data_IF_677830008857
#
_entry.id   IF_677830008857
#
_cell.length_a   1.000
_cell.length_b   1.000
_cell.length_c   1.000
_cell.angle_alpha   90.00
_cell.angle_beta   90.00
_cell.angle_gamma   90.00
#
_symmetry.space_group_name_H-M   'P 1'
#
loop_
_entity.id
_entity.type
_entity.pdbx_description
1 polymer ?
#
# COMPACT_ATOMS: atom_id res chain seq x y z
N UNK A 1 -1.02 -2.16 -14.86
CA UNK A 1 -0.52 -0.86 -14.08
C UNK A 1 0.35 -0.18 -14.98
N UNK A 2 0.60 0.86 -15.16
CA UNK A 2 1.55 1.83 -15.68
C UNK A 2 2.66 1.83 -14.98
N UNK A 3 2.61 1.12 -13.41
CA UNK A 3 3.29 1.66 -12.15
C UNK A 3 4.89 0.90 -12.80
N UNK A 4 5.75 2.02 -12.69
CA UNK A 4 7.29 1.27 -12.76
C UNK A 4 7.50 0.77 -10.99
N UNK A 5 7.37 -0.37 -10.81
CA UNK A 5 7.76 -0.91 -9.60
C UNK A 5 8.84 -0.93 -9.18
N UNK A 6 10.06 -0.49 -9.59
CA UNK A 6 11.18 -0.04 -9.19
C UNK A 6 11.30 1.11 -8.79
N UNK A 7 11.30 2.35 -9.74
CA UNK A 7 11.54 3.52 -9.95
C UNK A 7 10.45 4.28 -9.04
N UNK A 8 8.78 3.95 -9.33
CA UNK A 8 7.71 4.58 -8.48
C UNK A 8 8.04 4.69 -7.24
N UNK A 9 8.05 3.25 -6.89
CA UNK A 9 8.36 2.67 -5.81
C UNK A 9 8.97 3.12 -4.74
N UNK A 10 10.33 3.28 -5.02
CA UNK A 10 11.68 3.85 -4.51
C UNK A 10 11.03 5.73 -3.86
N UNK A 11 10.23 6.12 -5.56
CA UNK A 11 10.10 7.55 -5.06
C UNK A 11 8.92 7.91 -4.14
N UNK A 12 8.16 7.14 -4.16
CA UNK A 12 6.95 7.39 -3.07
C UNK A 12 7.63 6.56 -1.56
N UNK A 13 8.73 5.60 -1.42
CA UNK A 13 9.18 5.44 -0.66
C UNK A 13 10.05 6.68 0.00
N UNK A 14 10.89 7.23 -0.72
CA UNK A 14 11.52 8.75 -0.60
C UNK A 14 10.10 9.95 0.38
N UNK A 15 9.21 9.80 -0.25
CA UNK A 15 8.22 10.61 -0.18
C UNK A 15 7.69 10.50 1.38
N UNK A 16 7.48 9.03 1.33
CA UNK A 16 6.87 8.63 2.98
C UNK A 16 7.89 8.63 3.92
N UNK A 17 9.05 8.36 3.68
CA UNK A 17 10.26 8.73 4.73
C UNK A 17 10.40 10.36 5.51
N UNK A 18 10.20 11.18 4.31
CA UNK A 18 10.28 12.76 4.72
C UNK A 18 9.18 13.19 5.52
N UNK A 19 7.81 12.92 4.82
CA UNK A 19 6.84 12.94 6.19
C UNK A 19 7.08 12.37 7.03
N UNK A 20 7.62 11.36 7.45
CA UNK A 20 7.31 10.45 8.60
C UNK A 20 8.48 10.68 9.54
N UNK A 21 9.55 11.64 8.79
CA UNK A 21 10.81 12.05 9.53
C UNK A 21 10.26 13.47 9.93
N UNK A 22 9.72 13.88 9.24
CA UNK A 22 8.90 15.61 9.80
C UNK A 22 7.28 15.71 10.10
N UNK A 23 6.76 14.85 11.24
CA UNK A 23 5.66 15.30 11.39
C UNK A 23 4.77 16.59 10.75
N UNK A 24 3.49 16.20 10.29
CA UNK A 24 2.97 17.31 9.79
C UNK A 24 3.49 17.81 8.37
N UNK A 25 4.88 17.33 7.51
CA UNK A 25 4.24 17.57 6.33
C UNK A 25 3.96 16.44 5.47
N UNK A 26 3.03 17.47 4.88
CA UNK A 26 2.61 16.54 3.62
C UNK A 26 2.89 16.51 2.25
N UNK A 27 2.82 15.38 1.87
CA UNK A 27 4.04 15.20 0.31
C UNK A 27 2.94 14.24 -0.50
N UNK A 28 2.46 15.00 -1.52
CA UNK A 28 2.05 14.76 -2.42
C UNK A 28 2.51 13.62 -3.75
N UNK A 29 1.03 12.67 -3.51
CA UNK A 29 1.56 11.11 -3.98
C UNK A 29 0.47 10.58 -5.41
N UNK A 30 -0.56 11.89 -5.76
CA UNK A 30 -1.33 10.95 -6.55
C UNK A 30 -1.07 11.41 -7.84
N UNK A 31 0.02 11.65 -8.44
CA UNK A 31 1.21 11.16 -10.13
C UNK A 31 1.29 10.09 -9.56
N UNK A 32 2.08 9.56 -8.67
CA UNK A 32 2.45 8.09 -8.55
C UNK A 32 1.57 7.33 -8.33
N UNK A 33 0.36 7.40 -7.78
CA UNK A 33 -0.82 6.94 -7.31
C UNK A 33 -1.78 6.67 -8.65
N UNK A 34 -1.61 7.38 -9.46
CA UNK A 34 -2.51 7.36 -10.83
C UNK A 34 -1.83 6.36 -11.91
N UNK A 35 -0.96 5.95 -11.56
CA UNK A 35 0.16 4.70 -12.26
C UNK A 35 -0.47 3.46 -12.35
N UNK A 36 -1.07 3.41 -11.06
CA UNK A 36 -1.48 2.20 -10.33
C UNK A 36 -2.79 1.74 -11.36
N UNK A 37 -3.65 2.18 -11.66
CA UNK A 37 -4.78 2.37 -12.65
C UNK A 37 -5.68 0.53 -12.23
N UNK A 38 -5.82 0.52 -11.26
CA UNK A 38 -6.70 -0.78 -10.82
C UNK A 38 -7.82 -0.53 -10.38
N UNK A 39 -8.75 -0.70 -10.65
CA UNK A 39 -10.24 0.06 -10.19
C UNK A 39 -10.38 -1.27 -9.41
N UNK A 40 -10.29 0.22 -7.89
CA UNK A 40 -10.78 -0.95 -7.09
C UNK A 40 -11.37 -0.03 -5.58
N UNK A 41 -11.91 -1.05 -4.84
CA UNK A 41 -12.59 0.12 -3.94
C UNK A 41 -11.90 0.18 -3.09
N UNK A 42 -10.43 1.06 -3.28
CA UNK A 42 -9.03 1.80 -2.51
C UNK A 42 -8.56 2.64 -3.07
N UNK A 43 -8.07 3.66 -2.14
CA UNK A 43 -7.63 5.02 -2.87
C UNK A 43 -5.86 3.89 -3.57
N UNK A 44 -5.91 4.47 -5.06
CA UNK A 44 -4.34 4.35 -5.40
C UNK A 44 -3.41 4.52 -4.47
N UNK A 45 -3.05 5.41 -3.83
CA UNK A 45 -2.04 5.82 -3.07
C UNK A 45 -1.93 4.64 -1.81
N UNK A 46 -3.44 3.51 -1.49
CA UNK A 46 -3.50 2.83 -0.25
C UNK A 46 -2.59 1.37 -1.17
N UNK A 47 -2.61 0.96 -2.51
CA UNK A 47 -1.79 -0.02 -3.19
C UNK A 47 -0.45 0.71 -3.64
N UNK A 48 -0.16 1.95 -4.22
CA UNK A 48 1.44 2.10 -4.05
C UNK A 48 1.84 1.58 -2.70
N UNK A 49 1.28 2.26 -1.52
CA UNK A 49 2.50 2.45 -0.37
C UNK A 49 2.32 0.88 0.35
N UNK A 50 1.15 -0.03 -0.21
CA UNK A 50 1.44 -1.47 -0.20
C UNK A 50 2.36 -2.34 -1.06
N UNK A 51 2.80 -1.58 -1.89
CA UNK A 51 3.36 -2.44 -3.04
C UNK A 51 5.07 -1.76 -2.73
N UNK A 52 5.09 -0.45 -1.84
CA UNK A 52 6.30 0.25 -1.19
C UNK A 52 6.79 -0.47 0.28
N UNK A 53 5.52 -1.06 0.74
CA UNK A 53 6.26 -1.33 2.40
C UNK A 53 5.87 -3.13 2.37
N UNK A 54 5.09 -3.57 1.85
CA UNK A 54 4.95 -5.31 1.97
C UNK A 54 5.37 -6.19 1.42
N UNK A 55 5.75 -6.99 1.72
CA UNK A 55 6.26 -8.16 1.22
C UNK A 55 6.42 -9.39 1.99
N UNK A 56 6.78 -10.69 1.32
CA UNK A 56 6.88 -11.74 2.14
C UNK A 56 7.64 -11.72 4.00
N UNK A 57 8.11 -10.67 4.36
CA UNK A 57 8.66 -10.81 5.86
C UNK A 57 7.51 -10.59 6.59
N UNK A 58 6.18 -9.27 5.92
CA UNK A 58 5.39 -8.46 6.65
C UNK A 58 4.07 -9.23 6.87
N UNK A 59 3.30 -8.75 7.74
CA UNK A 59 1.94 -9.00 7.49
C UNK A 59 0.91 -8.24 7.94
N UNK A 60 -0.08 -8.13 7.00
CA UNK A 60 -1.03 -7.11 6.99
C UNK A 60 -2.34 -7.23 7.76
N UNK A 61 -3.39 -6.24 7.63
CA UNK A 61 -4.58 -6.40 7.98
C UNK A 61 -5.44 -5.30 6.96
N UNK A 62 -6.82 -5.91 6.30
CA UNK A 62 -7.75 -4.84 5.88
C UNK A 62 -8.72 -4.91 6.85
N UNK A 63 -9.20 -3.53 7.32
CA UNK A 63 -10.43 -3.33 7.72
C UNK A 63 -11.35 -2.51 6.70
N UNK A 64 -12.72 -3.53 6.34
CA UNK A 64 -13.25 -2.68 5.28
C UNK A 64 -14.55 -3.65 5.72
N UNK A 65 -15.84 -2.79 4.81
CA UNK A 65 -16.62 -4.31 4.35
C UNK A 65 -16.46 -4.91 3.28
N UNK A 66 -15.36 -4.55 1.99
CA UNK A 66 -14.91 -5.43 0.95
C UNK A 66 -13.31 -6.44 1.32
N UNK A 67 -13.21 -6.14 2.47
CA UNK A 67 -12.06 -7.06 3.24
C UNK A 67 -11.41 -8.47 2.26
N UNK A 68 -12.15 -9.48 1.93
CA UNK A 68 -12.04 -10.84 1.08
C UNK A 68 -11.01 -10.29 0.01
N UNK A 69 -11.93 -8.76 -0.89
CA UNK A 69 -11.42 -8.32 -2.45
C UNK A 69 -10.18 -7.53 -2.38
N UNK A 70 -9.91 -7.11 -1.00
CA UNK A 70 -8.74 -6.23 -1.20
C UNK A 70 -7.61 -6.83 -0.45
N UNK A 71 -8.06 -8.31 0.44
CA UNK A 71 -6.44 -8.71 0.83
C UNK A 71 -5.76 -9.92 -0.38
N UNK A 72 -7.00 -10.19 -1.13
CA UNK A 72 -6.48 -10.85 -2.47
C UNK A 72 -5.64 -10.62 -2.73
N UNK A 73 -6.18 -8.99 -3.48
CA UNK A 73 -4.99 -7.91 -4.13
C UNK A 73 -3.97 -7.67 -3.59
N UNK A 74 -3.38 -7.58 -2.36
CA UNK A 74 -2.93 -7.27 -1.71
C UNK A 74 -1.81 -8.40 -1.81
N UNK A 75 -2.34 -9.73 -1.29
CA UNK A 75 -1.25 -10.91 -1.21
C UNK A 75 -0.94 -10.93 -2.48
N UNK A 76 -1.70 -10.84 -3.55
CA UNK A 76 -1.03 -11.16 -5.82
C UNK A 76 -0.51 -10.00 -5.42
N UNK A 77 -0.35 -8.95 -5.21
CA UNK A 77 0.92 -7.88 -5.20
C UNK A 77 2.25 -7.73 -4.51
N UNK A 78 2.22 -8.29 -3.43
CA UNK A 78 3.10 -8.32 -2.51
C UNK A 78 3.55 -9.16 -1.98
N UNK A 79 2.73 -10.67 -1.78
CA UNK A 79 2.63 -11.79 -1.43
C UNK A 79 3.15 -11.97 -0.08
N UNK A 80 2.74 -10.69 0.82
CA UNK A 80 2.62 -10.38 2.18
C UNK A 80 1.18 -11.43 2.54
N UNK A 81 1.26 -11.70 4.01
CA UNK A 81 0.17 -12.48 4.27
C UNK A 81 -0.89 -11.39 5.48
N UNK A 82 -2.15 -11.39 5.07
CA UNK A 82 -3.15 -11.33 5.94
C UNK A 82 -3.25 -12.07 7.39
N UNK A 83 -3.12 -10.98 8.44
CA UNK A 83 -2.79 -11.35 9.87
C UNK A 83 -4.18 -11.43 10.15
N UNK A 84 -4.78 -12.85 11.05
CA UNK A 84 -5.77 -12.91 11.03
C UNK A 84 -6.22 -12.16 11.97
N UNK A 85 -7.25 -11.88 12.83
CA UNK A 85 -7.48 -10.91 13.51
C UNK A 85 -7.24 -11.32 15.41
N UNK A 86 -6.36 -11.34 15.85
CA UNK A 86 -6.20 -11.46 17.39
C UNK A 86 -7.08 -10.82 17.70
N UNK A 87 -7.80 -11.45 18.86
CA UNK A 87 -8.89 -11.08 19.59
C UNK A 87 -7.84 -10.39 20.78
N UNK A 88 -7.98 -9.28 20.67
CA UNK A 88 -7.51 -8.30 22.29
C UNK A 88 -8.47 -8.63 23.18
N UNK A 89 -8.30 -10.13 23.78
CA UNK A 89 -8.73 -10.01 25.01
C UNK A 89 -9.11 -8.97 26.45
#
# INVERSE_FOLDING_TARGET
MKLDLVHDTQLAYRKLMDSMSRPGLISELGELAGKVGLKLNCFDATVLLAAVLLDTEVTFKIISEKEEEIVRLFNQLTYAKDRQKRHAS
#
